data_IF_658248790141
#
_entry.id   IF_658248790141
#
_cell.length_a   1.000
_cell.length_b   1.000
_cell.length_c   1.000
_cell.angle_alpha   90.00
_cell.angle_beta   90.00
_cell.angle_gamma   90.00
#
_symmetry.space_group_name_H-M   'P 1'
#
loop_
_entity.id
_entity.type
_entity.pdbx_description
1 polymer ?
#
# COMPACT_ATOMS: atom_id res chain seq x y z
N UNK A 1 3.54 -17.17 0.04
CA UNK A 1 4.10 -16.04 0.42
C UNK A 1 5.02 -15.26 -0.68
N UNK A 2 4.30 -15.20 -1.74
CA UNK A 2 5.30 -15.21 -3.30
C UNK A 2 5.35 -14.03 -3.79
N UNK A 3 3.89 -13.08 -3.88
CA UNK A 3 3.98 -11.37 -4.26
C UNK A 3 4.93 -10.63 -3.46
N UNK A 4 4.74 -11.06 -1.97
CA UNK A 4 5.37 -9.37 -1.27
C UNK A 4 7.06 -9.65 -1.44
N UNK A 5 7.23 -11.09 -1.89
CA UNK A 5 8.62 -11.00 -1.98
C UNK A 5 9.12 -10.13 -3.17
N UNK A 6 8.45 -10.96 -4.31
CA UNK A 6 8.77 -10.69 -5.88
C UNK A 6 8.38 -9.06 -5.63
N UNK A 7 7.73 -8.81 -5.05
CA UNK A 7 7.89 -6.76 -5.19
C UNK A 7 9.27 -6.46 -4.39
N UNK A 8 9.65 -7.05 -3.08
CA UNK A 8 10.70 -6.58 -2.68
C UNK A 8 12.01 -6.80 -3.56
N UNK A 9 11.88 -7.89 -4.15
CA UNK A 9 12.98 -8.00 -5.17
C UNK A 9 13.30 -6.86 -5.89
N UNK A 10 12.07 -6.49 -6.95
CA UNK A 10 12.02 -5.90 -7.91
C UNK A 10 12.44 -4.27 -7.65
N UNK A 11 11.55 -4.13 -6.28
CA UNK A 11 12.67 -2.63 -5.44
C UNK A 11 13.54 -2.80 -5.49
N UNK A 12 14.32 -4.11 -4.86
CA UNK A 12 15.84 -3.78 -5.18
C UNK A 12 16.69 -3.74 -6.07
N UNK A 13 15.93 -4.41 -6.94
CA UNK A 13 16.65 -4.42 -8.46
C UNK A 13 16.04 -3.24 -9.01
N UNK A 14 14.92 -2.46 -9.16
CA UNK A 14 14.66 -1.54 -9.81
C UNK A 14 15.26 -0.17 -9.44
N UNK A 15 15.61 -0.16 -7.83
CA UNK A 15 15.57 1.48 -7.28
C UNK A 15 14.08 2.07 -7.91
N UNK A 16 13.44 1.70 -7.83
CA UNK A 16 11.93 1.94 -7.77
C UNK A 16 10.97 1.96 -6.57
N UNK A 17 11.01 3.41 -6.06
CA UNK A 17 10.37 3.28 -4.16
C UNK A 17 8.66 3.55 -4.16
N UNK A 18 8.39 3.74 -5.49
CA UNK A 18 6.86 3.49 -5.86
C UNK A 18 6.27 2.24 -6.35
N UNK A 19 5.16 1.46 -5.73
CA UNK A 19 4.50 0.50 -6.12
C UNK A 19 2.75 0.63 -6.03
N UNK A 20 2.29 0.64 -7.05
CA UNK A 20 0.49 0.56 -7.34
C UNK A 20 0.20 -0.92 -7.18
N UNK A 21 -0.84 -1.59 -6.33
CA UNK A 21 -1.25 -2.23 -6.36
C UNK A 21 -2.60 -2.13 -6.93
N UNK A 22 -3.03 -2.76 -8.00
CA UNK A 22 -4.14 -2.96 -8.37
C UNK A 22 -5.66 -4.03 -8.11
N UNK A 23 -5.98 -3.92 -7.11
CA UNK A 23 -7.08 -4.49 -6.77
C UNK A 23 -8.25 -3.97 -7.45
N UNK A 24 -8.61 -3.66 -8.07
CA UNK A 24 -10.12 -3.40 -8.70
C UNK A 24 -10.79 -4.74 -9.35
N UNK A 25 -9.91 -5.40 -9.40
CA UNK A 25 -10.75 -6.92 -9.90
C UNK A 25 -11.28 -8.10 -9.02
N UNK A 26 -11.09 -7.29 -7.82
CA UNK A 26 -11.38 -8.15 -6.27
C UNK A 26 -12.86 -8.18 -5.83
N UNK A 27 -13.17 -9.01 -6.29
CA UNK A 27 -15.33 -9.14 -6.16
C UNK A 27 -15.73 -9.27 -4.87
N UNK A 28 -14.68 -9.40 -3.74
CA UNK A 28 -15.29 -9.89 -2.65
C UNK A 28 -13.55 -8.89 -1.44
N UNK A 29 -14.49 -8.58 -0.25
CA UNK A 29 -12.94 -7.85 0.54
C UNK A 29 -12.80 -9.08 0.92
N UNK A 30 -11.09 -9.02 1.01
CA UNK A 30 -10.49 -10.32 2.04
C UNK A 30 -11.06 -9.70 3.62
N UNK A 31 -11.05 -11.09 4.69
CA UNK A 31 -11.22 -11.29 5.67
C UNK A 31 -10.74 -9.99 6.76
N UNK A 32 -10.64 -10.13 7.83
CA UNK A 32 -10.09 -8.67 8.62
C UNK A 32 -8.75 -9.00 9.03
N UNK A 33 -8.78 -10.52 9.19
CA UNK A 33 -7.18 -11.13 9.57
C UNK A 33 -6.39 -11.29 8.19
N UNK A 34 -6.64 -11.02 7.01
CA UNK A 34 -5.98 -11.52 5.60
C UNK A 34 -5.60 -9.65 5.86
N UNK A 35 -6.57 -8.86 5.64
CA UNK A 35 -5.61 -7.20 5.73
C UNK A 35 -5.02 -7.07 6.74
N UNK A 36 -4.93 -7.61 8.55
CA UNK A 36 -4.24 -7.17 9.29
C UNK A 36 -3.01 -7.62 8.65
N UNK A 37 -3.01 -8.64 8.27
CA UNK A 37 -1.47 -9.63 7.89
C UNK A 37 -1.02 -9.11 6.72
N UNK A 38 -1.20 -8.80 6.02
CA UNK A 38 -1.25 -7.63 4.34
C UNK A 38 -0.28 -6.15 5.41
N UNK A 39 -1.26 -5.43 5.98
CA UNK A 39 -0.45 -4.10 6.76
C UNK A 39 0.96 -4.56 7.69
N UNK A 40 1.05 -5.92 8.43
CA UNK A 40 1.96 -6.03 9.04
C UNK A 40 2.94 -6.47 8.30
N UNK A 41 2.80 -7.02 7.44
CA UNK A 41 3.86 -7.37 6.79
C UNK A 41 4.58 -6.58 4.95
N UNK A 42 3.36 -5.39 5.18
CA UNK A 42 3.70 -4.03 4.37
C UNK A 42 4.36 -3.28 5.12
N UNK A 43 4.19 -3.07 6.20
CA UNK A 43 5.19 -2.19 7.20
C UNK A 43 6.11 -3.11 7.65
N UNK A 44 6.47 -4.26 7.72
CA UNK A 44 7.97 -5.07 8.40
C UNK A 44 8.83 -4.88 6.53
N UNK A 45 8.03 -5.25 5.60
CA UNK A 45 9.17 -5.00 4.63
C UNK A 45 9.38 -3.75 3.54
N UNK A 46 8.46 -2.74 4.09
CA UNK A 46 9.06 -1.67 3.39
C UNK A 46 9.27 -0.51 4.00
N UNK A 47 9.06 -0.14 5.35
CA UNK A 47 9.20 0.74 6.44
C UNK A 47 8.66 2.20 5.27
N UNK A 48 9.33 2.66 6.13
CA UNK A 48 9.37 4.47 5.57
C UNK A 48 9.68 4.91 3.94
N UNK A 49 10.62 3.69 3.76
CA UNK A 49 11.59 3.47 2.23
C UNK A 49 10.69 3.82 0.90
N UNK A 50 9.58 2.76 1.11
CA UNK A 50 8.56 2.70 -0.07
C UNK A 50 7.11 2.92 0.38
N UNK A 51 6.42 3.88 -1.19
CA UNK A 51 5.20 4.01 -0.96
C UNK A 51 4.60 3.21 -1.89
N UNK A 52 3.40 2.78 -1.29
CA UNK A 52 2.61 1.44 -1.53
C UNK A 52 1.07 1.99 -1.41
N UNK A 53 0.24 2.18 -2.81
CA UNK A 53 -1.00 2.75 -3.00
C UNK A 53 -1.86 1.31 -3.53
N UNK A 54 -2.97 1.55 -3.18
CA UNK A 54 -4.13 0.24 -2.76
C UNK A 54 -4.70 0.52 -4.13
N UNK A 55 -5.22 0.74 -5.25
CA UNK A 55 -6.52 0.84 -5.73
C UNK A 55 -7.48 -0.59 -6.00
N UNK A 56 -8.64 -0.20 -5.23
CA UNK A 56 -9.91 -1.11 -5.10
C UNK A 56 -11.06 -1.07 -5.27
N UNK A 57 -12.14 -1.55 -5.69
CA UNK A 57 -13.51 -1.37 -6.00
C UNK A 57 -13.90 -0.49 -4.93
N UNK A 58 -15.09 0.40 -5.11
CA UNK A 58 -16.03 1.34 -4.44
C UNK A 58 -16.38 -0.02 -3.95
N UNK A 59 -16.03 -0.36 -2.39
CA UNK A 59 -16.72 -1.38 -1.39
C UNK A 59 -17.02 -0.68 0.08
N UNK A 60 -17.66 -0.36 0.62
CA UNK A 60 -16.97 -0.48 2.40
C UNK A 60 -16.16 -0.53 2.67
N UNK A 61 -14.77 0.04 2.77
CA UNK A 61 -13.81 -0.62 3.17
C UNK A 61 -13.12 0.43 4.20
N UNK A 62 -12.79 -0.18 5.43
CA UNK A 62 -12.43 0.68 6.55
C UNK A 62 -11.02 1.20 6.31
N UNK A 63 -10.89 0.61 5.60
CA UNK A 63 -8.87 1.00 5.25
C UNK A 63 -7.90 0.37 6.53
N UNK A 64 -8.37 -0.79 7.51
CA UNK A 64 -7.72 -1.45 7.61
C UNK A 64 -6.28 -1.87 7.94
N UNK A 65 -6.10 -2.31 6.63
CA UNK A 65 -4.91 -2.29 6.33
C UNK A 65 -3.62 -1.53 6.46
N UNK A 66 -4.27 -0.51 5.78
CA UNK A 66 -3.54 1.10 5.56
C UNK A 66 -3.04 0.96 7.28
N UNK A 67 -4.44 1.39 7.62
CA UNK A 67 -4.04 1.40 9.42
C UNK A 67 -3.20 1.05 9.72
N UNK A 68 -3.16 -0.44 9.75
CA UNK A 68 -2.05 -1.25 10.38
C UNK A 68 -0.70 -1.52 9.55
N UNK A 69 -0.43 -1.01 7.99
CA UNK A 69 0.55 -0.82 7.85
C UNK A 69 0.77 0.35 8.29
N UNK A 70 0.59 1.90 8.26
CA UNK A 70 1.20 3.23 8.49
C UNK A 70 1.78 2.67 9.96
N UNK A 71 0.98 2.36 10.76
CA UNK A 71 1.40 2.33 12.45
C UNK A 71 2.44 0.92 12.72
N UNK A 72 3.03 1.13 11.36
CA UNK A 72 4.23 0.16 11.42
C UNK A 72 5.46 0.65 10.57
N UNK A 73 5.09 1.90 10.20
CA UNK A 73 6.15 2.99 9.82
C UNK A 73 6.06 2.61 8.25
N UNK A 74 5.02 2.44 7.24
CA UNK A 74 4.94 2.26 6.17
C UNK A 74 4.12 3.34 5.35
N UNK A 75 4.69 4.06 4.12
CA UNK A 75 3.58 5.08 3.50
C UNK A 75 2.78 4.16 2.24
N UNK A 76 1.85 4.01 3.01
CA UNK A 76 0.37 2.95 2.83
C UNK A 76 -0.87 4.38 2.26
N UNK A 77 -1.19 3.86 0.88
CA UNK A 77 -2.42 4.65 0.76
C UNK A 77 -3.89 3.23 -0.17
N UNK A 78 -4.95 3.73 0.15
CA UNK A 78 -5.58 2.74 -0.56
C UNK A 78 -6.83 3.79 -0.78
N UNK A 79 -7.35 3.60 -2.09
CA UNK A 79 -8.77 4.58 -2.42
C UNK A 79 -9.24 3.62 -3.83
N UNK A 80 -10.29 4.51 -4.13
CA UNK A 80 -11.13 4.14 -5.27
C UNK A 80 -10.54 4.56 -6.46
N UNK A 81 -9.68 5.70 -6.60
CA UNK A 81 -9.44 6.92 -7.83
C UNK A 81 -8.25 6.64 -8.18
N UNK A 82 -7.99 5.94 -9.27
CA UNK A 82 -6.55 5.34 -9.58
C UNK A 82 -5.75 6.74 -10.12
N UNK A 83 -6.07 7.71 -10.25
CA UNK A 83 -5.46 9.08 -10.98
C UNK A 83 -5.05 9.43 -9.69
N UNK A 84 -5.74 10.05 -8.62
CA UNK A 84 -5.38 9.94 -7.67
C UNK A 84 -4.28 9.43 -6.70
N UNK A 85 -4.31 8.18 -6.77
CA UNK A 85 -3.35 7.55 -6.05
C UNK A 85 -2.02 7.21 -6.72
N UNK A 86 -1.79 7.33 -7.87
CA UNK A 86 -0.89 7.86 -8.85
C UNK A 86 -0.19 8.61 -9.05
N UNK A 87 -1.27 10.59 -8.49
CA UNK A 87 -0.20 11.66 -8.17
C UNK A 87 0.14 11.75 -6.57
N UNK A 88 -0.26 10.77 -5.68
CA UNK A 88 -0.05 10.42 -4.40
C UNK A 88 1.36 10.20 -4.17
N UNK A 89 1.68 8.80 -5.24
CA UNK A 89 3.00 7.71 -5.34
C UNK A 89 3.83 8.82 -5.58
N UNK A 90 3.44 10.10 -6.82
CA UNK A 90 4.42 10.83 -7.55
C UNK A 90 5.11 11.69 -6.85
N UNK A 91 3.96 12.39 -5.85
CA UNK A 91 4.97 13.36 -5.00
C UNK A 91 6.28 13.27 -4.55
N UNK A 92 6.43 14.42 -4.31
CA UNK A 92 7.96 14.24 -3.52
C UNK A 92 8.51 13.19 -2.32
N UNK A 93 9.11 12.54 -2.29
CA UNK A 93 8.94 11.90 -1.20
C UNK A 93 9.57 12.80 0.74
N UNK A 94 9.82 13.46 0.15
CA UNK A 94 10.25 14.60 1.15
C UNK A 94 9.78 15.51 1.94
N UNK A 95 7.76 15.47 1.21
CA UNK A 95 6.86 15.67 1.80
C UNK A 95 6.43 14.90 3.26
N UNK A 96 6.19 15.37 4.22
CA UNK A 96 5.34 14.64 5.61
C UNK A 96 3.94 14.58 5.22
N UNK A 97 3.45 13.26 5.08
CA UNK A 97 2.31 13.52 5.01
C UNK A 97 1.57 14.35 6.28
N UNK A 98 0.15 14.90 6.08
CA UNK A 98 -0.40 15.51 6.81
C UNK A 98 -1.54 15.03 7.15
N UNK A 99 -1.42 14.32 8.49
CA UNK A 99 -2.66 13.79 9.59
C UNK A 99 -2.06 13.01 10.01
N UNK A 100 -1.45 13.22 11.03
CA UNK A 100 -1.38 12.61 12.46
C UNK A 100 -1.88 13.63 13.46
#
# INVERSE_FOLDING_TARGET
>A
MDLLRMIVQQIEHSGKMQVLVDATRLTVLPESMVRYRMGIRTGEAFHARVRVALVHPPVEDDNFWETVARNRGAMARSGTDRAELIAWLMEDLNVPYPGS
#
